data_IF_006372853255
#
_entry.id   IF_006372853255
#
_cell.length_a   1.000
_cell.length_b   1.000
_cell.length_c   1.000
_cell.angle_alpha   90.00
_cell.angle_beta   90.00
_cell.angle_gamma   90.00
#
_symmetry.space_group_name_H-M   'P 1'
#
loop_
_entity.id
_entity.type
_entity.pdbx_description
1 polymer ?
#
# COMPACT_ATOMS: atom_id res chain seq x y z
N UNK A 1 11.60 4.12 6.01
CA UNK A 1 10.18 3.46 5.81
C UNK A 1 10.05 3.49 3.82
N UNK A 2 10.68 4.37 2.97
CA UNK A 2 10.25 3.90 1.59
C UNK A 2 10.70 2.69 1.55
N UNK A 3 11.75 2.12 1.93
CA UNK A 3 12.13 0.98 1.43
C UNK A 3 10.75 -0.39 2.04
N UNK A 4 10.64 0.14 3.14
CA UNK A 4 9.30 -1.37 3.99
C UNK A 4 7.93 -1.20 3.01
N UNK A 5 7.98 0.24 2.06
CA UNK A 5 6.47 0.59 1.84
C UNK A 5 6.58 -0.15 0.49
N UNK A 6 7.97 0.15 0.08
CA UNK A 6 8.14 -0.90 -1.64
C UNK A 6 8.52 -2.35 -1.48
N UNK A 7 8.82 -2.50 -0.69
CA UNK A 7 8.91 -4.59 0.07
C UNK A 7 7.99 -4.84 -0.12
N UNK A 8 6.27 -4.45 0.66
CA UNK A 8 5.34 -4.44 0.89
C UNK A 8 4.97 -5.16 -0.52
N UNK A 9 5.01 -4.47 -1.87
CA UNK A 9 3.91 -4.57 -2.90
C UNK A 9 4.37 -5.63 -3.49
N UNK A 10 4.94 -6.93 -3.64
CA UNK A 10 5.73 -8.33 -4.16
C UNK A 10 4.42 -9.08 -3.26
N UNK A 11 4.70 -9.16 -2.01
CA UNK A 11 3.32 -10.21 -1.40
C UNK A 11 1.62 -9.65 -1.67
N UNK A 12 1.82 -8.24 -1.83
CA UNK A 12 0.77 -7.65 -1.88
C UNK A 12 0.29 -8.33 -3.24
N UNK A 13 0.92 -8.76 -4.61
CA UNK A 13 0.36 -8.80 -5.46
C UNK A 13 0.35 -7.76 -6.35
N UNK A 14 0.99 -6.65 -6.05
CA UNK A 14 0.95 -5.21 -6.41
C UNK A 14 2.15 -4.85 -7.44
N UNK A 15 2.23 -4.44 -8.45
CA UNK A 15 3.09 -3.41 -8.56
C UNK A 15 3.37 -1.90 -8.54
N UNK A 16 4.83 -1.85 -8.27
CA UNK A 16 5.16 -0.12 -8.09
C UNK A 16 4.84 0.87 -9.57
N UNK A 17 4.57 1.14 -9.33
CA UNK A 17 4.22 2.37 -10.99
C UNK A 17 5.20 3.20 -11.09
N UNK A 18 6.38 3.43 -10.24
CA UNK A 18 7.39 4.41 -10.52
C UNK A 18 8.67 3.57 -11.42
N UNK A 19 9.50 3.92 -12.26
CA UNK A 19 10.55 2.37 -12.04
C UNK A 19 11.78 3.24 -11.55
N UNK A 20 11.62 4.82 -10.98
CA UNK A 20 12.44 5.01 -9.73
C UNK A 20 12.05 5.79 -9.07
N UNK A 21 11.50 5.45 -8.21
CA UNK A 21 10.36 6.15 -7.09
C UNK A 21 10.60 7.32 -6.15
N UNK A 22 10.19 8.34 -5.89
CA UNK A 22 10.54 9.32 -5.06
C UNK A 22 10.87 8.28 -3.60
N UNK A 23 11.48 9.17 -2.52
CA UNK A 23 11.47 8.30 -1.28
C UNK A 23 10.21 9.07 -0.30
N UNK A 24 9.32 9.75 -0.49
CA UNK A 24 8.35 9.98 -0.01
C UNK A 24 7.09 9.74 0.35
N UNK A 25 6.73 9.06 -0.90
CA UNK A 25 5.97 8.65 -1.09
C UNK A 25 5.71 6.64 -2.15
N UNK A 26 4.74 6.07 -1.55
CA UNK A 26 5.21 5.13 -2.86
C UNK A 26 3.54 4.44 -3.69
N UNK A 27 3.46 4.51 -4.81
CA UNK A 27 2.45 4.11 -5.40
C UNK A 27 2.28 2.76 -6.07
N UNK A 28 1.35 1.91 -5.58
CA UNK A 28 0.61 1.02 -5.94
C UNK A 28 0.00 0.73 -7.23
N UNK A 29 0.19 0.12 -8.18
CA UNK A 29 -0.46 -0.29 -9.09
C UNK A 29 -2.21 -1.61 -9.05
N UNK A 30 -3.13 -1.08 -8.82
CA UNK A 30 -4.26 -1.90 -8.66
C UNK A 30 -4.41 -2.89 -9.74
N UNK A 31 -4.74 -4.29 -9.75
CA UNK A 31 -5.07 -5.30 -10.73
C UNK A 31 -6.73 -4.61 -11.28
N UNK A 32 -6.72 -4.63 -12.56
CA UNK A 32 -8.34 -4.17 -12.95
C UNK A 32 -9.26 -4.82 -12.71
N UNK A 33 -9.37 -5.75 -11.87
CA UNK A 33 -10.13 -6.72 -10.90
C UNK A 33 -10.61 -5.93 -9.63
N UNK A 34 -9.87 -4.99 -9.26
CA UNK A 34 -9.98 -4.03 -7.87
C UNK A 34 -10.67 -2.39 -8.09
N UNK A 35 -11.81 -2.54 -7.63
CA UNK A 35 -12.19 -1.10 -7.59
C UNK A 35 -11.49 -0.32 -7.01
N UNK A 36 -10.56 0.37 -7.33
CA UNK A 36 -9.32 0.97 -7.04
C UNK A 36 -10.19 2.89 -5.70
N UNK A 37 -11.69 3.23 -6.86
CA UNK A 37 -12.25 3.70 -5.56
C UNK A 37 -12.77 3.76 -4.34
N UNK A 38 -13.58 2.32 -4.54
CA UNK A 38 -13.89 1.66 -3.57
C UNK A 38 -13.25 1.35 -2.53
N UNK A 39 -12.15 0.43 -2.50
CA UNK A 39 -10.93 0.55 -1.48
C UNK A 39 -10.38 1.22 -0.57
N UNK A 40 -10.78 2.49 -1.34
CA UNK A 40 -9.93 3.81 -0.28
C UNK A 40 -11.20 3.76 0.89
N UNK A 41 -12.63 3.91 0.29
CA UNK A 41 -13.51 4.25 1.33
C UNK A 41 -13.63 3.27 2.42
N UNK A 42 -13.34 1.49 2.37
CA UNK A 42 -13.27 1.06 3.10
C UNK A 42 -12.16 0.96 3.88
N UNK A 43 -11.07 1.07 3.62
CA UNK A 43 -9.56 1.72 4.21
C UNK A 43 -9.83 2.53 5.41
N UNK A 44 -10.43 3.34 5.16
CA UNK A 44 -10.92 4.61 5.83
C UNK A 44 -12.08 4.29 6.67
N UNK A 45 -13.16 3.56 6.15
CA UNK A 45 -14.38 3.72 7.47
C UNK A 45 -13.56 2.42 7.92
N UNK A 46 -13.65 1.52 8.07
CA UNK A 46 -13.38 0.00 8.85
C UNK A 46 -11.93 0.08 9.12
N UNK A 47 -11.38 0.31 8.61
CA UNK A 47 -9.78 0.33 9.65
C UNK A 47 -8.82 1.97 10.44
N UNK A 48 -9.57 3.09 9.41
CA UNK A 48 -9.09 4.51 10.38
C UNK A 48 -7.95 4.74 9.55
N UNK A 49 -7.68 3.80 8.24
CA UNK A 49 -6.56 4.02 7.19
C UNK A 49 -7.15 4.88 6.00
N UNK A 50 -6.35 6.12 6.19
CA UNK A 50 -6.50 7.38 4.85
C UNK A 50 -5.24 7.30 4.04
N UNK A 51 -5.24 6.35 2.76
CA UNK A 51 -4.55 6.66 1.60
C UNK A 51 -4.92 7.25 0.56
N UNK A 52 -4.23 7.66 -0.26
CA UNK A 52 -4.16 8.72 -1.38
C UNK A 52 -4.56 7.09 -2.70
N UNK A 53 -5.72 8.12 -3.58
CA UNK A 53 -5.82 7.46 -5.10
C UNK A 53 -5.28 7.68 -6.38
N UNK A 54 -5.30 7.49 -6.73
CA UNK A 54 -5.07 8.29 -8.43
C UNK A 54 -6.32 9.43 -9.19
N UNK A 55 -5.61 10.64 -9.79
CA UNK A 55 -5.92 11.46 -10.37
C UNK A 55 -6.15 11.78 -11.64
N UNK A 56 -7.39 11.78 -12.33
CA UNK A 56 -7.27 11.78 -14.00
C UNK A 56 -7.67 10.90 -14.25
N UNK A 57 -6.50 10.55 -15.45
CA UNK A 57 -6.43 9.04 -16.23
C UNK A 57 -5.83 8.10 -15.29
N UNK A 58 -5.31 8.06 -14.00
CA UNK A 58 -4.90 7.31 -12.76
C UNK A 58 -5.90 6.82 -12.06
N UNK A 59 -7.35 7.52 -12.18
CA UNK A 59 -8.50 7.21 -11.02
C UNK A 59 -8.88 5.76 -11.03
N UNK A 60 -8.86 5.80 -9.66
CA UNK A 60 -9.37 3.92 -9.51
C UNK A 60 -8.36 3.30 -10.12
N UNK A 61 -6.86 3.30 -10.43
CA UNK A 61 -6.06 2.36 -10.73
C UNK A 61 -4.81 2.38 -9.77
N UNK A 62 -4.63 3.64 -8.81
CA UNK A 62 -3.38 3.36 -8.28
C UNK A 62 -4.08 3.58 -6.80
N UNK A 63 -2.82 3.45 -5.92
CA UNK A 63 -2.57 3.49 -4.28
C UNK A 63 -1.31 4.51 -4.47
N UNK A 64 -1.65 5.34 -3.75
CA UNK A 64 -0.42 6.71 -3.14
C UNK A 64 -0.55 6.08 -1.58
N UNK A 65 0.50 5.69 -0.95
CA UNK A 65 0.96 5.51 0.65
C UNK A 65 1.63 6.63 0.73
N UNK A 66 1.70 7.46 1.33
CA UNK A 66 2.70 8.22 1.83
C UNK A 66 2.90 7.98 2.81
N UNK A 67 3.84 8.20 3.30
CA UNK A 67 5.56 8.35 4.43
C UNK A 67 6.35 8.91 4.75
N UNK A 68 6.55 10.19 4.72
CA UNK A 68 6.71 11.58 4.59
C UNK A 68 6.54 12.29 5.82
N UNK A 69 6.78 13.65 5.90
CA UNK A 69 6.34 14.72 7.17
C UNK A 69 6.06 13.83 8.63
N UNK A 70 4.46 14.02 9.33
CA UNK A 70 4.47 13.37 10.45
C UNK A 70 3.75 12.28 10.71
N UNK A 71 4.45 10.83 10.04
CA UNK A 71 4.34 9.88 9.63
C UNK A 71 5.35 8.68 9.73
N UNK A 72 5.55 8.16 11.19
CA UNK A 72 5.82 6.87 11.48
C UNK A 72 6.22 5.58 10.83
N UNK A 73 6.78 5.00 10.93
CA UNK A 73 6.54 3.42 10.35
C UNK A 73 5.69 2.44 11.24
N UNK A 74 5.07 2.86 12.16
CA UNK A 74 4.19 1.51 12.23
C UNK A 74 3.03 2.07 11.91
N UNK A 75 3.14 3.51 11.34
CA UNK A 75 1.72 3.92 10.55
C UNK A 75 1.78 3.56 9.45
N UNK A 76 2.73 3.35 8.63
CA UNK A 76 3.46 2.72 7.36
C UNK A 76 2.76 1.28 7.54
N UNK A 77 3.33 0.67 8.04
CA UNK A 77 3.04 -0.50 8.85
C UNK A 77 1.67 -1.29 8.57
N UNK A 78 0.95 -0.62 9.39
CA UNK A 78 -0.66 -0.59 9.94
C UNK A 78 -1.30 -0.60 8.73
N UNK A 79 -1.29 1.07 7.75
CA UNK A 79 -1.37 0.70 6.20
C UNK A 79 -1.27 -0.33 5.43
N UNK A 80 0.01 -1.46 5.33
CA UNK A 80 0.24 -2.27 4.55
C UNK A 80 -0.65 -3.40 5.37
N UNK A 81 -0.80 -3.79 6.78
CA UNK A 81 -1.56 -4.43 7.55
C UNK A 81 -2.96 -4.27 6.81
N UNK A 82 -3.52 -3.51 6.49
CA UNK A 82 -5.02 -3.07 6.27
C UNK A 82 -5.21 -3.34 4.68
N UNK A 83 -4.16 -2.80 3.83
CA UNK A 83 -4.08 -3.53 2.48
C UNK A 83 -4.24 -4.98 2.65
N UNK A 84 -3.17 -5.89 3.28
CA UNK A 84 -3.70 -7.46 2.96
C UNK A 84 -4.96 -7.70 3.65
N UNK A 85 -5.75 -7.16 4.66
CA UNK A 85 -7.26 -7.45 4.42
C UNK A 85 -8.31 -7.10 3.78
N UNK A 86 -8.04 -6.01 2.99
CA UNK A 86 -8.50 -5.23 2.04
C UNK A 86 -8.65 -5.91 1.24
N UNK A 87 -7.49 -5.74 0.26
CA UNK A 87 -7.52 -6.47 -0.76
C UNK A 87 -8.38 -7.95 -1.16
N UNK A 88 -8.16 -8.62 -0.35
CA UNK A 88 -9.07 -9.78 -0.86
C UNK A 88 -10.60 -10.06 -0.62
N UNK A 89 -11.16 -8.83 -0.19
CA UNK A 89 -13.06 -8.29 0.13
C UNK A 89 -12.90 -7.56 -1.89
N UNK A 90 -11.98 -7.56 -2.61
CA UNK A 90 -12.19 -6.81 -3.77
C UNK A 90 -11.63 -7.99 -4.57
N UNK A 91 -11.52 -9.19 -3.98
CA UNK A 91 -11.16 -10.42 -5.08
C UNK A 91 -9.78 -10.55 -5.74
N UNK A 92 -8.78 -9.75 -4.83
CA UNK A 92 -7.27 -9.70 -4.88
C UNK A 92 -6.84 -10.78 -3.59
N UNK A 93 -6.46 -11.96 -3.98
CA UNK A 93 -5.88 -12.93 -2.78
C UNK A 93 -4.56 -12.55 -2.67
N UNK A 94 -4.46 -12.33 -1.41
CA UNK A 94 -3.01 -12.07 -0.83
C UNK A 94 -2.80 -12.18 0.95
N UNK A 95 -1.87 -13.40 0.56
CA UNK A 95 -1.54 -14.35 1.97
C UNK A 95 -1.38 -13.24 3.27
N UNK A 96 -2.13 -13.73 4.12
CA UNK A 96 -2.30 -12.77 5.76
C UNK A 96 -0.48 -12.56 6.24
N UNK A 97 -0.04 -11.82 5.90
CA UNK A 97 1.52 -11.05 7.28
C UNK A 97 2.71 -11.12 6.15
N UNK A 98 2.68 -11.55 5.34
CA UNK A 98 3.53 -12.00 4.01
C UNK A 98 4.18 -10.49 4.05
N UNK A 99 2.88 -9.38 3.81
CA UNK A 99 3.45 -7.97 3.22
C UNK A 99 3.79 -7.28 4.62
N UNK A 100 3.62 -7.57 5.87
CA UNK A 100 4.45 -6.79 6.73
C UNK A 100 5.49 -7.72 7.66
N UNK A 101 5.67 -9.04 6.94
CA UNK A 101 6.81 -9.83 7.15
C UNK A 101 8.01 -8.91 6.12
N UNK A 102 7.28 -8.80 5.24
CA UNK A 102 8.54 -8.42 4.11
C UNK A 102 8.83 -6.80 4.74
N UNK A 103 7.90 -5.61 4.81
CA UNK A 103 8.54 -4.62 5.49
C UNK A 103 8.53 -4.20 6.12
N UNK A 104 8.61 -5.41 7.68
CA UNK A 104 9.61 -5.55 8.79
C UNK A 104 11.16 -5.97 8.45
N UNK A 105 11.74 -6.34 7.37
CA UNK A 105 12.95 -6.97 7.42
C UNK A 105 13.20 -6.13 6.30
N UNK A 106 12.54 -5.18 5.42
CA UNK A 106 13.49 -4.20 4.82
C UNK A 106 13.49 -3.12 6.00
N UNK A 107 12.87 -2.53 6.84
CA UNK A 107 13.24 -1.54 7.60
C UNK A 107 14.15 -2.01 8.36
N UNK A 108 14.02 -3.04 8.74
CA UNK A 108 15.45 -3.34 9.82
C UNK A 108 16.98 -3.50 9.50
N UNK A 109 16.27 -4.26 8.03
CA UNK A 109 18.21 -4.19 7.15
C UNK A 109 18.45 -2.71 6.74
N UNK A 110 17.56 -1.73 7.27
CA UNK A 110 18.06 -0.74 6.67
C UNK A 110 18.50 0.85 7.94
N UNK A 111 18.15 0.47 8.85
CA UNK A 111 18.06 0.73 10.29
C UNK A 111 19.13 1.13 11.05
#
# INVERSE_FOLDING_TARGET
MARAARAAAGPLGLELLAKDPADGLTVYKLPETVDGVAILGVLEKEYGIRVAGGQDTLKGKIIRLAHMGYIDYFEVLAAVSALEMVLPKFGHAVQPGTAVSASQRAFSEGA
#
